data_IF_431702359873
#
_entry.id   IF_431702359873
#
_cell.length_a   1.000
_cell.length_b   1.000
_cell.length_c   1.000
_cell.angle_alpha   90.00
_cell.angle_beta   90.00
_cell.angle_gamma   90.00
#
_symmetry.space_group_name_H-M   'P 1'
#
loop_
_entity.id
_entity.type
_entity.pdbx_description
1 polymer ?
#
# COMPACT_ATOMS: atom_id res chain seq x y z
N UNK A 1 -9.17 -2.80 -17.82
CA UNK A 1 -9.53 -3.00 -16.23
C UNK A 1 -9.85 -1.46 -16.25
N UNK A 2 -10.78 -1.34 -14.88
CA UNK A 2 -10.59 0.00 -14.31
C UNK A 2 -10.47 -0.48 -12.91
N UNK A 3 -9.04 0.24 -12.92
CA UNK A 3 -8.40 0.36 -11.39
C UNK A 3 -8.54 1.67 -10.73
N UNK A 4 -9.00 1.75 -9.28
CA UNK A 4 -8.96 2.33 -8.42
C UNK A 4 -7.41 2.46 -7.29
N UNK A 5 -6.77 3.43 -7.98
CA UNK A 5 -5.66 3.22 -6.77
C UNK A 5 -5.66 3.98 -5.94
N UNK A 6 -5.25 3.57 -4.68
CA UNK A 6 -5.53 4.27 -3.52
C UNK A 6 -3.73 4.99 -2.38
N UNK A 7 -3.51 6.30 -3.01
CA UNK A 7 -2.53 6.74 -2.72
C UNK A 7 -2.63 7.84 -1.38
N UNK A 8 -2.55 7.42 0.01
CA UNK A 8 -2.29 7.84 0.92
C UNK A 8 -1.22 8.93 1.22
N UNK A 9 -0.35 9.23 -0.08
CA UNK A 9 0.93 9.97 0.74
C UNK A 9 1.27 10.45 -0.70
N UNK A 10 0.22 11.07 -1.43
CA UNK A 10 0.51 11.36 -3.06
C UNK A 10 1.18 13.08 -3.21
N UNK A 11 2.81 12.66 -3.13
CA UNK A 11 3.91 13.24 -3.28
C UNK A 11 5.18 12.34 -3.58
N UNK A 12 6.33 13.53 -4.29
CA UNK A 12 7.90 12.94 -4.41
C UNK A 12 7.40 11.68 -5.46
N UNK A 13 8.59 11.01 -5.55
CA UNK A 13 8.18 9.64 -5.90
C UNK A 13 7.19 8.55 -6.08
N UNK A 14 6.37 9.12 -4.73
CA UNK A 14 4.92 8.25 -5.01
C UNK A 14 4.09 8.78 -5.66
N UNK A 15 3.85 9.59 -5.93
CA UNK A 15 3.51 10.64 -6.70
C UNK A 15 3.49 10.58 -8.54
N UNK A 16 4.66 10.60 -8.83
CA UNK A 16 5.47 10.79 -9.90
C UNK A 16 4.78 9.44 -10.39
N UNK A 17 5.07 8.10 -9.70
CA UNK A 17 4.92 7.04 -9.90
C UNK A 17 3.03 6.59 -10.54
N UNK A 18 2.32 7.05 -9.68
CA UNK A 18 0.82 6.81 -9.60
C UNK A 18 0.68 7.73 -11.13
N UNK A 19 1.14 8.70 -11.03
CA UNK A 19 0.82 9.48 -11.92
C UNK A 19 1.41 8.98 -13.46
N UNK A 20 2.81 8.16 -13.95
CA UNK A 20 2.93 7.61 -14.81
C UNK A 20 2.51 6.26 -15.05
N UNK A 21 1.61 5.42 -14.12
CA UNK A 21 0.98 4.51 -14.06
C UNK A 21 -0.01 4.37 -14.80
N UNK A 22 -0.42 5.85 -14.29
CA UNK A 22 -2.19 6.02 -15.02
C UNK A 22 -1.76 6.83 -16.21
N UNK A 23 -0.76 7.48 -16.38
CA UNK A 23 -0.29 7.47 -18.10
C UNK A 23 0.00 6.74 -18.93
N UNK A 24 1.25 5.94 -18.23
CA UNK A 24 0.91 4.87 -19.17
C UNK A 24 0.58 3.22 -19.38
N UNK A 25 -0.19 3.21 -18.51
CA UNK A 25 -1.42 2.01 -18.72
C UNK A 25 -2.35 1.84 -19.74
N UNK A 26 -2.86 1.04 -20.09
CA UNK A 26 -3.45 0.54 -20.92
C UNK A 26 -4.90 0.62 -20.17
N UNK A 27 -5.30 0.34 -18.46
CA UNK A 27 -6.40 0.33 -17.92
C UNK A 27 -6.69 1.55 -17.83
N UNK A 28 -7.98 1.43 -17.68
CA UNK A 28 -8.56 3.51 -16.57
C UNK A 28 -8.24 3.13 -15.38
N UNK A 29 -7.05 3.97 -15.06
CA UNK A 29 -7.08 4.56 -13.49
C UNK A 29 -7.55 5.51 -12.96
N UNK A 30 -8.23 5.80 -11.85
CA UNK A 30 -8.90 6.35 -11.05
C UNK A 30 -7.65 6.44 -9.84
N UNK A 31 -7.04 7.68 -9.74
CA UNK A 31 -6.51 7.88 -8.66
C UNK A 31 -7.38 8.78 -7.07
N UNK A 32 -7.17 7.82 -5.94
CA UNK A 32 -7.67 8.64 -4.97
C UNK A 32 -6.37 8.96 -4.20
N UNK A 33 -6.02 10.11 -4.15
CA UNK A 33 -4.77 10.72 -3.17
C UNK A 33 -5.46 11.34 -2.17
N UNK A 34 -4.28 11.37 -1.30
CA UNK A 34 -4.44 12.14 0.27
C UNK A 34 -2.85 12.94 -0.10
N UNK A 35 -3.14 14.57 0.09
CA UNK A 35 -1.49 15.02 0.32
C UNK A 35 -0.67 14.17 0.85
N UNK A 36 0.73 14.31 0.67
CA UNK A 36 1.79 13.83 1.17
C UNK A 36 2.20 14.50 2.60
N UNK A 37 1.72 15.05 3.33
CA UNK A 37 2.13 15.60 4.49
C UNK A 37 1.78 14.35 5.96
N UNK A 38 2.29 14.37 6.90
CA UNK A 38 2.72 13.78 8.16
C UNK A 38 2.45 12.44 8.00
N UNK A 39 3.06 11.50 7.01
CA UNK A 39 3.54 10.03 6.99
C UNK A 39 2.58 9.40 7.97
N UNK A 40 3.07 9.60 9.09
CA UNK A 40 2.92 8.50 10.49
C UNK A 40 0.99 8.53 10.28
N UNK A 41 0.15 10.13 10.16
CA UNK A 41 -0.78 10.10 10.68
C UNK A 41 -1.65 9.68 9.00
N UNK A 42 -1.33 9.57 8.02
CA UNK A 42 -1.49 8.81 6.65
C UNK A 42 -1.75 7.33 6.46
N UNK A 43 -0.94 7.06 7.67
CA UNK A 43 -0.85 5.75 7.67
C UNK A 43 -2.00 5.03 8.04
N UNK A 44 -2.46 6.23 9.23
CA UNK A 44 -4.29 5.82 10.08
C UNK A 44 -5.18 6.53 9.36
N UNK A 45 -5.26 7.50 9.16
CA UNK A 45 -6.40 8.16 8.74
C UNK A 45 -6.59 8.35 7.09
N UNK A 46 -5.92 7.48 6.68
CA UNK A 46 -5.80 7.30 5.28
C UNK A 46 -7.07 6.63 4.85
N UNK A 47 -7.03 5.41 5.64
CA UNK A 47 -8.08 4.15 5.28
C UNK A 47 -9.40 5.31 5.38
N UNK A 48 -9.85 5.86 6.25
CA UNK A 48 -11.16 6.37 6.88
C UNK A 48 -11.53 7.46 5.65
N UNK A 49 -10.61 8.37 5.66
CA UNK A 49 -10.75 9.38 4.72
C UNK A 49 -10.70 8.84 3.23
N UNK A 50 -9.88 7.81 2.77
CA UNK A 50 -10.02 7.25 1.28
C UNK A 50 -11.60 6.00 1.31
N UNK A 51 -11.83 5.55 2.44
CA UNK A 51 -12.97 5.16 2.48
C UNK A 51 -14.33 5.71 1.85
N UNK A 52 -14.28 6.65 2.85
CA UNK A 52 -15.60 8.21 2.61
C UNK A 52 -15.33 8.30 1.01
N UNK A 53 -14.43 8.28 0.19
CA UNK A 53 -13.67 8.64 -1.04
C UNK A 53 -14.27 8.01 -2.00
N UNK A 54 -13.79 6.37 -1.86
CA UNK A 54 -14.06 5.49 -2.52
C UNK A 54 -15.60 5.14 -3.02
N UNK A 55 -16.59 5.28 -1.79
CA UNK A 55 -17.97 4.65 -1.81
C UNK A 55 -18.85 6.09 -2.21
N UNK A 56 -18.43 7.38 -2.70
CA UNK A 56 -18.69 8.74 -3.36
C UNK A 56 -19.15 8.12 -4.78
N UNK A 57 -20.75 7.60 -5.54
CA UNK A 57 -20.89 7.64 -6.71
C UNK A 57 -19.86 8.54 -7.85
N UNK A 58 -19.64 9.95 -7.37
CA UNK A 58 -18.92 10.77 -8.31
C UNK A 58 -17.64 10.18 -8.89
N UNK A 59 -17.24 9.54 -8.05
CA UNK A 59 -15.86 8.08 -8.32
C UNK A 59 -16.29 7.26 -9.90
N UNK A 60 -16.04 8.02 -10.87
CA UNK A 60 -16.37 6.82 -12.21
C UNK A 60 -15.16 6.97 -13.08
N UNK A 61 -15.26 5.87 -13.54
CA UNK A 61 -14.47 5.52 -15.01
C UNK A 61 -14.94 5.75 -16.33
N UNK A 62 -13.54 6.05 -16.75
CA UNK A 62 -14.51 6.38 -18.42
C UNK A 62 -15.75 6.05 -18.60
N UNK A 63 -15.87 4.48 -18.72
CA UNK A 63 -16.89 3.58 -19.11
C UNK A 63 -17.72 3.93 -18.61
N UNK A 64 -18.20 4.88 -17.45
CA UNK A 64 -19.01 5.22 -16.55
C UNK A 64 -19.43 4.44 -15.31
N UNK A 65 -18.42 3.47 -15.43
CA UNK A 65 -18.62 2.51 -14.06
C UNK A 65 -18.06 3.29 -12.79
N UNK A 66 -18.65 3.22 -11.68
CA UNK A 66 -18.70 3.30 -10.47
C UNK A 66 -17.99 2.51 -9.82
N UNK A 67 -17.82 0.92 -9.98
CA UNK A 67 -17.11 0.09 -9.18
C UNK A 67 -16.15 -0.32 -10.16
N UNK A 68 -14.82 -0.30 -9.18
CA UNK A 68 -13.48 -1.03 -10.07
C UNK A 68 -13.17 -2.46 -9.94
N UNK A 69 -12.74 -2.75 -11.26
CA UNK A 69 -12.23 -4.09 -11.06
C UNK A 69 -11.16 -4.01 -10.66
N UNK A 70 -10.31 -3.23 -9.86
CA UNK A 70 -9.01 -3.59 -8.74
C UNK A 70 -9.70 -2.71 -7.95
N UNK A 71 -9.11 -2.86 -6.92
CA UNK A 71 -8.23 -1.87 -5.59
C UNK A 71 -6.88 -2.05 -5.77
N UNK A 72 -6.23 -1.13 -5.78
CA UNK A 72 -4.71 -0.86 -5.73
C UNK A 72 -4.44 -0.34 -4.82
N UNK A 73 -4.01 -0.52 -3.87
CA UNK A 73 -3.36 0.18 -2.73
C UNK A 73 -2.22 0.33 -2.72
N UNK A 74 -1.28 1.11 -2.06
CA UNK A 74 0.32 1.39 -1.65
C UNK A 74 0.26 1.54 -0.21
N UNK A 75 1.38 1.28 0.03
CA UNK A 75 2.00 0.73 1.26
C UNK A 75 1.94 1.72 2.31
N UNK A 76 1.56 3.16 2.21
CA UNK A 76 1.38 3.69 3.30
C UNK A 76 -0.37 3.90 4.05
N UNK A 77 -1.17 3.16 3.23
CA UNK A 77 -2.44 2.76 3.79
C UNK A 77 -2.05 1.57 4.60
N UNK A 78 -3.31 1.76 5.57
CA UNK A 78 -3.77 0.91 6.53
C UNK A 78 -5.39 -0.12 5.58
N UNK A 79 -4.79 -0.99 4.50
CA UNK A 79 -6.05 -1.75 2.96
C UNK A 79 -6.45 -2.48 4.28
N UNK A 80 -6.45 -3.10 5.22
CA UNK A 80 -7.43 -4.18 6.22
C UNK A 80 -8.40 -3.12 6.99
N UNK A 81 -7.96 -2.07 7.63
CA UNK A 81 -8.82 -0.88 7.90
C UNK A 81 -9.78 -0.55 6.30
N UNK A 82 -9.10 -0.04 5.34
CA UNK A 82 -9.78 0.63 4.24
C UNK A 82 -10.84 -0.61 3.68
N UNK A 83 -10.51 -1.65 3.64
CA UNK A 83 -11.76 -2.63 3.00
C UNK A 83 -12.82 -3.21 4.44
N UNK A 84 -12.39 -3.05 5.76
CA UNK A 84 -13.01 -3.07 6.99
C UNK A 84 -14.50 -2.00 6.76
N UNK A 85 -14.23 -1.18 6.66
CA UNK A 85 -14.68 0.73 6.55
C UNK A 85 -15.80 0.46 5.06
N UNK A 86 -14.76 -0.63 3.96
CA UNK A 86 -16.03 0.00 2.44
C UNK A 86 -16.33 -1.85 2.79
N UNK A 87 -16.64 -2.56 3.31
CA UNK A 87 -16.73 -4.01 3.18
C UNK A 87 -18.25 -3.94 2.39
N UNK A 88 -19.48 -3.56 2.44
CA UNK A 88 -20.65 -3.48 1.45
C UNK A 88 -20.30 -2.91 0.28
N UNK A 89 -19.32 -2.08 -0.04
CA UNK A 89 -19.13 -1.56 -1.80
C UNK A 89 -17.88 -2.64 -2.12
N UNK A 90 -16.65 -3.44 -1.12
CA UNK A 90 -15.73 -3.69 -2.06
C UNK A 90 -15.88 -5.49 -1.57
N UNK A 91 -16.49 -5.94 -1.19
CA UNK A 91 -16.25 -7.43 -0.96
C UNK A 91 -16.15 -8.72 -1.66
N UNK A 92 -16.51 -8.12 -3.05
CA UNK A 92 -16.23 -8.58 -4.55
C UNK A 92 -14.99 -8.30 -5.83
N UNK A 93 -14.01 -6.95 -4.74
CA UNK A 93 -13.30 -6.51 -5.88
C UNK A 93 -11.89 -6.94 -5.87
N UNK A 94 -11.37 -7.77 -6.12
CA UNK A 94 -9.80 -7.93 -6.24
C UNK A 94 -9.28 -6.98 -5.68
N UNK A 95 -8.51 -7.13 -4.62
CA UNK A 95 -7.33 -6.33 -3.88
C UNK A 95 -5.90 -6.53 -3.89
N UNK A 96 -5.31 -5.12 -4.62
CA UNK A 96 -3.23 -5.51 -4.27
C UNK A 96 -3.15 -4.24 -3.63
N UNK A 97 -1.59 -4.84 -3.01
CA UNK A 97 -0.84 -4.05 -2.34
C UNK A 97 0.18 -3.67 -3.32
N UNK A 98 0.41 -2.24 -3.35
CA UNK A 98 1.98 -2.33 -3.96
C UNK A 98 3.17 -1.40 -2.85
N UNK A 99 3.96 -2.02 -2.44
CA UNK A 99 4.79 -1.83 -1.48
C UNK A 99 6.16 -0.99 -2.27
N UNK A 100 6.35 0.64 -1.94
CA UNK A 100 7.57 1.43 -3.07
C UNK A 100 8.60 1.12 -1.47
N UNK A 101 8.16 1.20 -0.10
CA UNK A 101 9.29 0.89 0.94
C UNK A 101 8.13 0.47 2.18
N UNK A 102 8.35 -0.29 2.85
CA UNK A 102 8.31 -0.88 4.04
C UNK A 102 8.47 -0.91 5.71
N UNK A 103 8.16 -0.46 6.67
CA UNK A 103 8.07 -0.31 7.81
C UNK A 103 8.51 -0.89 8.60
N UNK A 104 9.27 -2.26 8.04
CA UNK A 104 9.67 -3.29 9.12
C UNK A 104 11.59 -3.20 8.61
N UNK A 105 11.72 -2.80 7.38
CA UNK A 105 13.00 -2.44 7.17
C UNK A 105 13.31 -1.04 6.82
N UNK A 106 12.62 -0.19 6.58
CA UNK A 106 13.06 1.27 6.19
C UNK A 106 13.58 2.06 7.48
N UNK A 107 15.03 2.63 6.96
CA UNK A 107 15.45 3.15 8.21
C UNK A 107 15.28 4.49 9.08
N UNK A 108 15.13 4.30 10.37
CA UNK A 108 14.37 5.43 11.48
C UNK A 108 15.31 6.88 11.05
N UNK A 109 14.33 7.81 10.98
CA UNK A 109 15.48 9.39 11.09
C UNK A 109 15.77 9.39 12.52
N UNK A 110 16.92 9.48 12.75
CA UNK A 110 17.83 9.80 14.00
C UNK A 110 17.34 10.54 15.13
N UNK A 111 16.27 11.80 14.74
CA UNK A 111 15.56 12.68 15.42
C UNK A 111 14.31 12.43 15.31
N UNK A 112 13.94 10.93 15.12
CA UNK A 112 12.85 10.69 14.77
C UNK A 112 12.27 10.35 16.65
N UNK A 113 11.01 11.32 16.94
CA UNK A 113 10.59 11.30 18.61
C UNK A 113 10.34 9.24 19.33
N UNK A 114 9.63 8.65 18.12
CA UNK A 114 9.67 7.31 18.42
C UNK A 114 10.50 6.44 18.78
N UNK A 115 11.87 6.99 18.20
CA UNK A 115 13.05 5.88 18.74
C UNK A 115 13.48 6.33 19.74
N UNK A 116 13.39 7.56 19.68
CA UNK A 116 13.81 8.17 21.53
C UNK A 116 13.21 7.94 22.52
N UNK A 117 11.63 7.51 22.56
CA UNK A 117 10.65 7.29 23.35
C UNK A 117 10.31 5.78 23.22
N UNK A 118 10.82 4.91 22.53
CA UNK A 118 11.14 3.61 22.43
C UNK A 118 9.63 2.81 21.69
N UNK A 119 8.82 4.00 20.87
CA UNK A 119 7.70 3.64 20.97
C UNK A 119 7.57 2.10 19.69
N UNK A 120 6.48 1.52 19.84
CA UNK A 120 6.18 -0.08 19.24
C UNK A 120 6.34 0.56 17.83
N UNK A 121 6.62 -0.74 16.82
CA UNK A 121 6.75 -0.18 15.26
C UNK A 121 5.53 -0.72 15.07
N UNK A 122 4.25 -0.12 15.21
CA UNK A 122 2.84 -0.78 14.97
C UNK A 122 2.75 -0.09 13.23
N UNK A 123 3.38 0.91 13.01
CA UNK A 123 3.63 0.95 11.66
C UNK A 123 3.61 -0.29 10.67
N UNK A 124 4.78 -0.53 11.51
CA UNK A 124 5.58 -1.96 10.66
C UNK A 124 4.19 -3.44 10.47
N UNK A 125 3.30 -3.27 11.68
CA UNK A 125 1.78 -3.84 12.06
C UNK A 125 1.18 -3.88 11.11
N UNK A 126 0.98 -2.41 10.35
CA UNK A 126 -0.16 -2.12 9.35
C UNK A 126 0.05 -2.60 7.98
N UNK A 127 1.89 -2.74 7.48
CA UNK A 127 2.11 -3.08 6.71
C UNK A 127 2.00 -4.55 6.29
N UNK A 128 1.97 -5.14 7.29
CA UNK A 128 1.83 -6.93 7.86
C UNK A 128 0.24 -7.07 7.48
N UNK A 129 -0.66 -6.46 8.20
CA UNK A 129 -1.58 -6.77 8.22
C UNK A 129 -2.46 -6.42 6.67
N UNK A 130 -1.60 -5.09 5.92
CA UNK A 130 -2.32 -5.15 4.78
C UNK A 130 -1.86 -5.92 4.01
N UNK A 131 -0.82 -6.57 3.93
CA UNK A 131 -0.02 -7.44 3.12
C UNK A 131 -0.84 -8.41 3.55
N UNK A 132 -1.72 -8.91 4.42
CA UNK A 132 -2.35 -10.27 4.47
C UNK A 132 -3.66 -10.13 4.07
N UNK A 133 -4.34 -8.92 4.31
CA UNK A 133 -5.53 -8.50 3.56
C UNK A 133 -5.54 -8.42 1.88
N UNK A 134 -4.75 -8.39 1.57
CA UNK A 134 -4.77 -8.23 -0.43
C UNK A 134 -4.53 -9.62 -0.78
N UNK A 135 -4.97 -9.49 -1.81
CA UNK A 135 -5.28 -11.11 -2.42
C UNK A 135 -3.56 -10.74 -3.30
N UNK A 136 -3.49 -9.99 -3.82
CA UNK A 136 -2.10 -9.50 -4.35
C UNK A 136 -1.18 -9.09 -3.80
N UNK A 137 0.24 -9.07 -3.04
CA UNK A 137 1.32 -8.01 -2.79
C UNK A 137 2.38 -8.13 -4.42
N UNK A 138 2.67 -6.59 -4.32
CA UNK A 138 3.77 -7.04 -5.24
C UNK A 138 4.75 -5.28 -4.90
N UNK A 139 5.87 -6.12 -4.78
CA UNK A 139 6.85 -4.99 -4.60
C UNK A 139 7.89 -4.39 -5.51
N UNK A 140 8.97 -3.63 -5.25
CA UNK A 140 9.44 -2.60 -6.48
C UNK A 140 10.86 -3.79 -6.79
N UNK A 141 11.24 -4.86 -6.15
CA UNK A 141 12.43 -5.12 -6.62
C UNK A 141 12.21 -6.79 -5.35
N UNK A 142 13.10 -7.64 -5.92
CA UNK A 142 13.78 -8.78 -5.75
C UNK A 142 13.68 -8.65 -4.03
N UNK A 143 15.32 -7.74 -3.70
CA UNK A 143 15.63 -7.18 -2.51
C UNK A 143 14.99 -6.73 -1.70
N UNK A 144 13.38 -6.08 -1.73
CA UNK A 144 12.64 -5.58 -1.10
C UNK A 144 11.51 -6.55 -0.40
N UNK A 145 11.25 -7.61 -1.84
CA UNK A 145 10.28 -8.50 -0.75
C UNK A 145 10.55 -9.47 -0.23
N UNK A 146 12.45 -9.69 -0.40
CA UNK A 146 13.03 -10.81 0.67
C UNK A 146 13.23 -10.05 1.56
N UNK A 147 13.78 -8.72 1.90
CA UNK A 147 13.94 -8.45 3.02
C UNK A 147 13.29 -8.12 3.79
N UNK A 148 11.74 -7.69 2.78
CA UNK A 148 10.01 -7.88 3.88
C UNK A 148 9.70 -9.35 4.34
N UNK A 149 10.18 -10.36 3.73
CA UNK A 149 9.56 -11.79 4.25
C UNK A 149 10.70 -11.90 4.90
N UNK A 150 11.71 -11.73 4.99
CA UNK A 150 13.17 -12.07 6.40
C UNK A 150 13.02 -11.58 7.48
N UNK A 151 12.60 -10.19 7.27
CA UNK A 151 12.46 -9.57 8.93
C UNK A 151 11.03 -9.86 9.23
N UNK A 152 9.68 -10.00 8.31
CA UNK A 152 8.23 -10.33 9.43
C UNK A 152 8.26 -11.36 10.61
N UNK A 153 9.05 -12.48 10.05
CA UNK A 153 8.86 -13.63 10.76
C UNK A 153 9.56 -12.90 12.37
N UNK A 154 10.65 -12.18 12.12
CA UNK A 154 11.33 -12.12 13.48
C UNK A 154 10.64 -10.74 14.22
N UNK A 155 10.00 -9.43 13.62
CA UNK A 155 8.90 -8.64 13.65
C UNK A 155 8.19 -9.47 14.40
N UNK A 156 7.40 -9.85 14.03
CA UNK A 156 6.09 -10.84 15.02
C UNK A 156 6.71 -11.92 16.08
N UNK A 157 8.07 -12.25 15.94
CA UNK A 157 8.04 -12.97 17.71
C UNK A 157 8.29 -11.93 18.18
N UNK A 158 8.37 -11.03 18.09
CA UNK A 158 8.74 -9.10 19.15
C UNK A 158 7.60 -9.60 20.38
N UNK A 159 6.20 -10.27 19.89
CA UNK A 159 4.93 -9.96 20.85
C UNK A 159 5.14 -11.51 21.66
N UNK A 160 4.09 -11.27 22.96
CA UNK A 160 4.74 -12.19 23.95
C UNK A 160 3.90 -13.48 22.94
N UNK A 161 2.70 -13.74 22.46
CA UNK A 161 1.72 -14.74 21.77
C UNK A 161 1.83 -14.41 20.49
N UNK A 162 0.93 -15.49 20.04
CA UNK A 162 0.00 -15.41 19.04
C UNK A 162 0.58 -14.77 17.73
N UNK A 163 2.04 -15.48 17.72
CA UNK A 163 2.99 -14.85 16.51
C UNK A 163 2.51 -15.36 14.83
N UNK A 164 1.58 -16.15 14.45
CA UNK A 164 1.19 -16.69 13.74
C UNK A 164 2.12 -16.38 12.06
N UNK A 165 2.89 -17.25 12.77
CA UNK A 165 4.38 -17.30 11.82
C UNK A 165 3.64 -17.84 10.31
N UNK A 166 2.69 -18.70 9.99
CA UNK A 166 1.95 -19.53 9.04
C UNK A 166 1.46 -17.89 8.15
N UNK A 167 1.23 -16.92 8.39
CA UNK A 167 0.72 -16.29 7.62
C UNK A 167 2.05 -15.36 6.77
N UNK A 168 3.41 -15.42 7.00
CA UNK A 168 4.45 -15.39 6.47
C UNK A 168 4.23 -16.12 5.14
N UNK A 169 4.04 -17.31 5.16
CA UNK A 169 4.12 -18.33 4.28
C UNK A 169 3.02 -17.67 3.33
N UNK A 170 2.09 -17.69 4.25
CA UNK A 170 0.60 -17.20 2.99
C UNK A 170 1.00 -15.99 2.07
N UNK A 171 1.96 -15.15 2.91
CA UNK A 171 2.00 -13.59 2.07
C UNK A 171 2.86 -13.91 0.61
N UNK A 172 3.95 -14.74 1.37
CA UNK A 172 5.01 -15.05 0.43
C UNK A 172 4.41 -15.94 -0.93
N UNK A 173 3.39 -16.80 -0.61
CA UNK A 173 2.58 -17.41 -2.17
C UNK A 173 2.37 -16.50 -3.25
N UNK A 174 1.56 -15.32 -2.51
CA UNK A 174 0.79 -14.28 -3.49
C UNK A 174 1.40 -12.87 -4.23
N UNK A 175 2.73 -13.00 -2.75
CA UNK A 175 3.79 -11.31 -3.38
C UNK A 175 4.70 -12.17 -4.69
N UNK A 176 4.54 -10.83 -5.25
CA UNK A 176 5.53 -10.69 -6.77
C UNK A 176 5.97 -9.56 -6.90
N UNK A 177 7.22 -9.34 -7.66
CA UNK A 177 8.01 -8.09 -8.09
C UNK A 177 7.67 -7.85 -9.42
N UNK A 178 6.97 -6.38 -9.28
CA UNK A 178 6.72 -5.92 -10.17
C UNK A 178 7.47 -4.60 -10.25
N UNK A 179 8.39 -4.39 -10.86
CA UNK A 179 9.78 -3.29 -10.87
C UNK A 179 8.90 -1.67 -11.31
N UNK A 180 9.65 -0.80 -10.53
CA UNK A 180 8.85 0.79 -10.98
C UNK A 180 9.26 0.81 -12.27
N UNK A 181 7.97 1.06 -13.16
CA UNK A 181 8.06 1.52 -14.66
C UNK A 181 8.83 3.14 -14.80
N UNK A 182 9.87 3.46 -15.23
CA UNK A 182 10.62 4.55 -15.14
C UNK A 182 10.89 5.31 -16.77
N UNK A 183 10.31 6.47 -17.46
CA UNK A 183 10.33 6.81 -18.57
C UNK A 183 12.22 7.58 -19.01
N UNK A 184 12.69 6.53 -18.71
CA UNK A 184 14.20 6.75 -18.97
C UNK A 184 14.56 7.72 -20.45
N UNK A 185 13.41 7.99 -21.03
CA UNK A 185 13.48 8.98 -21.99
C UNK A 185 13.81 10.51 -21.38
N UNK A 186 13.64 10.42 -20.35
CA UNK A 186 13.43 11.77 -19.48
C UNK A 186 15.04 12.22 -19.10
N UNK A 187 16.11 10.92 -19.27
CA UNK A 187 17.16 10.94 -19.03
C UNK A 187 18.53 11.13 -19.72
N UNK A 188 17.74 10.81 -20.94
CA UNK A 188 18.19 11.27 -22.74
C UNK A 188 18.69 13.09 -22.54
N UNK A 189 19.71 13.45 -22.17
CA UNK A 189 19.93 14.50 -22.48
C UNK A 189 21.16 14.74 -23.19
#
# INVERSE_FOLDING_TARGET
MNILLLETFYTGSHKQWADDFKKYSTHDIVILPLSGHHWKWRMHIGAVELAAKAINPEVKFKNGATKPDLILATDMLDLATFLGLTKSWSHNIPTAIYFHENQLNYPWSPTDADVKLKRDAHYAFINYTSALAADRVFFNSHYHMQAFLTELPKFLQTFPDYNNLATVDAIAKKSLVLPLALDLKKLDA
#
